data_IF_468821095833
#
_entry.id   IF_468821095833
#
_cell.length_a   1.000
_cell.length_b   1.000
_cell.length_c   1.000
_cell.angle_alpha   90.00
_cell.angle_beta   90.00
_cell.angle_gamma   90.00
#
_symmetry.space_group_name_H-M   'P 1'
#
loop_
_entity.id
_entity.type
_entity.pdbx_description
1 polymer ?
#
# COMPACT_ATOMS: atom_id res chain seq x y z
N UNK A 1 -6.05 22.53 7.81
CA UNK A 1 -5.12 21.62 7.78
C UNK A 1 -5.58 20.15 7.47
N UNK A 2 -5.42 19.65 6.55
CA UNK A 2 -6.07 17.89 6.23
C UNK A 2 -5.13 16.85 7.22
N UNK A 3 -3.53 17.44 7.04
CA UNK A 3 -2.59 16.59 7.73
C UNK A 3 -1.35 17.26 7.82
N UNK A 4 -0.47 17.18 8.98
CA UNK A 4 0.61 17.24 9.65
C UNK A 4 1.07 18.38 8.54
N UNK A 5 2.15 18.51 7.35
CA UNK A 5 2.38 19.37 6.44
C UNK A 5 1.15 19.40 5.15
N UNK A 6 0.00 18.97 5.40
CA UNK A 6 -0.88 18.72 4.18
C UNK A 6 -2.05 20.03 4.58
N UNK A 7 -2.49 20.84 3.78
CA UNK A 7 -3.54 21.73 3.45
C UNK A 7 -4.69 21.45 2.50
N UNK A 8 -5.73 21.46 2.81
CA UNK A 8 -7.04 21.74 1.96
C UNK A 8 -7.34 22.68 1.82
N UNK A 9 -7.57 23.16 0.53
CA UNK A 9 -8.09 24.45 0.10
C UNK A 9 -9.44 23.96 -1.16
N UNK A 10 -10.48 24.78 -0.55
CA UNK A 10 -11.92 24.60 -1.12
C UNK A 10 -11.91 25.70 -2.01
N UNK A 11 -11.52 26.31 -2.82
CA UNK A 11 -12.05 27.12 -4.14
C UNK A 11 -13.65 27.38 -4.69
N UNK A 12 -14.34 28.32 -4.35
CA UNK A 12 -15.33 27.77 -4.81
C UNK A 12 -16.01 28.59 -6.05
N UNK A 13 -16.44 28.37 -6.74
CA UNK A 13 -16.75 29.45 -8.43
C UNK A 13 -15.58 29.42 -9.21
N UNK A 14 -14.35 28.63 -9.20
CA UNK A 14 -12.99 28.45 -10.21
C UNK A 14 -13.78 27.58 -11.23
N UNK A 15 -13.01 28.05 -12.44
CA UNK A 15 -12.97 27.26 -13.83
C UNK A 15 -11.46 26.23 -13.50
N UNK A 16 -11.43 25.74 -14.34
CA UNK A 16 -10.29 25.25 -14.77
C UNK A 16 -8.94 25.89 -14.59
N UNK A 17 -8.88 26.57 -15.53
CA UNK A 17 -7.75 27.87 -16.04
C UNK A 17 -7.48 28.62 -14.84
N UNK A 18 -8.83 29.25 -13.78
CA UNK A 18 -8.16 29.85 -13.12
C UNK A 18 -7.93 28.83 -11.37
N UNK A 19 -7.88 27.83 -11.50
CA UNK A 19 -7.68 26.66 -10.73
C UNK A 19 -6.31 26.84 -10.68
N UNK A 20 -5.41 26.44 -11.69
CA UNK A 20 -4.15 26.21 -12.39
C UNK A 20 -3.80 27.28 -11.70
N UNK A 21 -4.28 28.64 -12.41
CA UNK A 21 -3.57 29.98 -12.23
C UNK A 21 -3.32 30.09 -10.69
N UNK A 22 -4.39 29.73 -9.82
CA UNK A 22 -4.28 29.65 -8.13
C UNK A 22 -3.29 28.80 -7.89
N UNK A 23 -3.15 27.83 -8.51
CA UNK A 23 -2.15 27.09 -7.79
C UNK A 23 -0.62 26.86 -8.28
N UNK A 24 0.04 27.66 -9.50
CA UNK A 24 0.85 28.18 -9.91
C UNK A 24 1.48 29.54 -8.90
N UNK A 25 0.23 30.57 -8.75
CA UNK A 25 1.17 31.02 -8.03
C UNK A 25 0.91 30.91 -6.44
N UNK A 26 0.46 29.90 -5.93
CA UNK A 26 0.38 29.18 -4.42
C UNK A 26 2.12 28.61 -4.71
N UNK A 27 2.58 27.71 -5.82
CA UNK A 27 4.19 27.48 -5.69
C UNK A 27 4.93 28.60 -6.03
N UNK A 28 4.72 29.72 -6.36
CA UNK A 28 5.68 30.55 -6.46
C UNK A 28 5.90 31.39 -5.51
N UNK A 29 4.52 31.84 -4.38
CA UNK A 29 4.88 32.03 -3.30
C UNK A 29 5.52 31.34 -2.45
N UNK A 30 5.04 29.70 -2.18
CA UNK A 30 6.02 29.14 -1.14
C UNK A 30 7.48 28.98 -2.22
N UNK A 31 7.96 29.19 -3.32
CA UNK A 31 9.32 29.45 -3.30
C UNK A 31 9.72 30.66 -2.84
N UNK A 32 8.79 32.07 -2.49
CA UNK A 32 9.43 33.52 -2.16
C UNK A 32 9.89 32.88 -0.56
N UNK A 33 8.92 32.05 0.07
CA UNK A 33 8.86 31.75 1.35
C UNK A 33 10.29 31.20 1.87
N UNK A 34 11.11 30.40 0.96
CA UNK A 34 12.27 29.68 1.00
C UNK A 34 13.16 30.73 1.58
N UNK A 35 13.48 31.70 1.08
CA UNK A 35 14.63 32.92 1.60
C UNK A 35 14.80 33.17 3.50
N UNK A 36 13.48 32.67 3.77
CA UNK A 36 13.57 33.27 5.43
C UNK A 36 13.71 31.72 6.41
N UNK A 37 13.82 30.68 5.77
CA UNK A 37 14.09 29.59 6.76
C UNK A 37 15.23 28.83 6.31
N UNK A 38 16.09 28.76 7.09
CA UNK A 38 17.61 28.06 6.88
C UNK A 38 17.43 26.45 7.08
N UNK A 39 16.29 25.71 6.45
CA UNK A 39 16.21 24.74 6.45
C UNK A 39 16.81 24.03 4.30
N UNK A 40 17.70 23.32 4.83
CA UNK A 40 18.61 22.44 3.77
C UNK A 40 17.64 22.05 2.64
N UNK A 41 16.44 22.23 2.49
CA UNK A 41 15.37 21.23 1.71
C UNK A 41 15.11 22.15 0.34
N UNK A 42 15.38 21.77 -0.51
CA UNK A 42 15.30 22.81 -1.80
C UNK A 42 13.95 22.56 -2.27
N UNK A 43 13.07 22.07 -1.60
CA UNK A 43 11.85 21.77 -1.90
C UNK A 43 10.87 22.18 -0.59
N UNK A 44 9.45 22.65 -0.87
CA UNK A 44 8.79 23.23 0.45
C UNK A 44 6.85 22.72 0.05
N UNK A 45 6.82 22.49 -1.17
CA UNK A 45 5.16 21.86 -1.12
C UNK A 45 5.00 22.19 -2.80
N UNK A 46 3.95 20.51 -2.81
CA UNK A 46 3.55 20.40 -4.33
C UNK A 46 1.65 20.40 -3.80
N UNK A 47 1.13 21.20 -5.01
CA UNK A 47 -0.21 21.24 -4.95
C UNK A 47 -0.76 20.02 -5.67
N UNK A 48 -2.14 19.19 -5.24
CA UNK A 48 -2.83 18.43 -6.04
C UNK A 48 -3.90 18.84 -6.32
N UNK A 49 -4.50 19.27 -7.81
CA UNK A 49 -6.16 19.68 -7.78
C UNK A 49 -6.96 18.73 -8.40
N UNK A 50 -7.94 19.12 -7.77
CA UNK A 50 -9.21 18.09 -8.14
C UNK A 50 -10.73 19.06 -8.12
N UNK A 51 -11.05 18.70 -9.71
CA UNK A 51 -12.39 19.67 -9.54
C UNK A 51 -13.76 19.15 -9.81
N UNK A 52 -14.88 19.47 -8.67
CA UNK A 52 -15.74 18.98 -8.12
C UNK A 52 -16.43 18.54 -9.75
N UNK A 53 -17.23 17.61 -9.74
CA UNK A 53 -18.50 17.21 -10.30
C UNK A 53 -19.70 16.71 -9.80
N UNK A 54 -21.02 16.79 -10.73
CA UNK A 54 -22.34 16.86 -9.79
C UNK A 54 -22.41 14.94 -9.85
N UNK A 55 -21.53 14.70 -9.59
CA UNK A 55 -21.74 12.77 -9.10
C UNK A 55 -20.81 12.78 -7.99
N UNK A 56 -19.60 13.76 -7.81
CA UNK A 56 -18.71 13.35 -6.90
C UNK A 56 -19.20 13.29 -5.29
N UNK A 57 -18.45 12.75 -5.04
CA UNK A 57 -18.37 12.62 -3.47
C UNK A 57 -17.55 13.77 -2.97
N UNK A 58 -17.36 14.09 -1.88
CA UNK A 58 -16.20 14.73 -0.76
C UNK A 58 -15.14 14.20 -0.84
N UNK A 59 -15.71 12.66 -0.39
CA UNK A 59 -14.76 11.78 -0.67
C UNK A 59 -13.55 11.65 -2.16
N UNK A 60 -14.45 11.18 -2.86
CA UNK A 60 -14.21 11.01 -4.58
C UNK A 60 -13.17 12.46 -4.88
N UNK A 61 -13.78 13.93 -4.50
CA UNK A 61 -12.65 14.83 -5.12
C UNK A 61 -11.58 15.08 -3.82
N UNK A 62 -11.91 14.33 -2.46
CA UNK A 62 -10.33 14.13 -1.74
C UNK A 62 -9.34 13.44 -1.97
N UNK A 63 -10.04 12.42 -2.77
CA UNK A 63 -9.32 10.88 -3.05
C UNK A 63 -8.34 11.63 -4.63
N UNK A 64 -8.97 11.89 -5.46
CA UNK A 64 -9.01 12.80 -7.04
C UNK A 64 -7.77 13.70 -6.36
N UNK A 65 -7.89 14.82 -5.56
CA UNK A 65 -6.61 15.87 -5.34
C UNK A 65 -5.42 15.03 -4.76
N UNK A 66 -5.36 14.16 -3.97
CA UNK A 66 -4.28 13.52 -3.13
C UNK A 66 -3.62 12.15 -3.93
N UNK A 67 -4.38 12.11 -5.79
CA UNK A 67 -3.90 11.19 -6.39
C UNK A 67 -3.08 12.28 -7.04
N UNK A 68 -3.54 13.40 -7.39
CA UNK A 68 -2.67 14.69 -8.58
C UNK A 68 -1.57 15.13 -7.45
N UNK A 69 -1.69 15.50 -6.01
CA UNK A 69 -0.58 15.51 -4.98
C UNK A 69 0.85 14.75 -4.82
N UNK A 70 0.41 13.09 -5.01
CA UNK A 70 1.09 12.22 -5.39
C UNK A 70 1.95 12.46 -6.77
N UNK A 71 1.45 12.41 -7.92
CA UNK A 71 1.85 12.36 -8.99
C UNK A 71 2.73 13.85 -9.05
N UNK A 72 2.11 15.34 -8.63
CA UNK A 72 3.11 16.04 -7.81
C UNK A 72 4.52 16.14 -7.36
N UNK A 73 4.40 15.01 -6.42
CA UNK A 73 5.57 14.85 -5.64
C UNK A 73 6.10 14.02 -5.91
N UNK A 74 5.96 13.49 -7.31
CA UNK A 74 7.41 12.38 -7.45
C UNK A 74 8.37 13.27 -8.46
N UNK A 75 7.97 14.86 -8.86
CA UNK A 75 8.74 15.65 -9.42
C UNK A 75 9.80 15.88 -8.60
N UNK A 76 10.94 16.79 -9.37
CA UNK A 76 12.18 17.28 -8.52
C UNK A 76 11.72 18.53 -7.59
N UNK A 77 10.58 19.33 -7.90
CA UNK A 77 10.33 20.83 -7.43
C UNK A 77 8.47 21.01 -7.10
N UNK A 78 8.61 22.49 -6.14
CA UNK A 78 7.55 22.85 -5.66
C UNK A 78 6.52 22.92 -7.43
N UNK A 79 5.61 22.09 -7.24
CA UNK A 79 5.50 21.65 -8.37
C UNK A 79 3.36 21.05 -7.97
N UNK A 80 2.28 21.45 -9.23
CA UNK A 80 1.43 21.44 -9.06
C UNK A 80 0.94 20.58 -9.98
N UNK A 81 -0.35 19.35 -10.07
CA UNK A 81 -0.86 18.44 -10.94
C UNK A 81 -2.48 18.43 -10.80
N UNK A 82 -2.87 18.59 -12.22
CA UNK A 82 -4.60 18.98 -12.17
C UNK A 82 -5.13 17.06 -12.11
N UNK A 83 -5.93 16.44 -11.07
CA UNK A 83 -6.35 15.23 -11.61
C UNK A 83 -7.33 15.23 -12.67
N UNK A 84 -7.23 14.59 -13.61
CA UNK A 84 -7.63 14.72 -15.18
C UNK A 84 -8.31 12.77 -15.11
N UNK A 85 -9.40 13.07 -15.16
CA UNK A 85 -10.02 11.88 -15.22
C UNK A 85 -9.48 10.97 -16.66
N UNK A 86 -9.16 9.66 -16.86
CA UNK A 86 -8.94 9.43 -18.15
C UNK A 86 -9.78 9.38 -19.28
N UNK A 87 -10.90 9.65 -18.96
CA UNK A 87 -12.16 9.73 -19.79
C UNK A 87 -12.38 11.22 -20.51
N UNK A 88 -11.90 12.37 -19.89
CA UNK A 88 -12.19 13.30 -20.66
C UNK A 88 -10.81 13.59 -20.68
N UNK A 89 -9.46 13.27 -20.66
CA UNK A 89 -8.35 13.82 -21.66
C UNK A 89 -8.07 13.21 -22.41
N UNK A 90 -8.62 13.63 -23.79
CA UNK A 90 -8.13 12.85 -25.34
C UNK A 90 -6.59 13.45 -25.39
N UNK A 91 -5.68 13.66 -24.22
CA UNK A 91 -4.36 13.62 -24.52
C UNK A 91 -4.19 12.54 -23.52
N UNK A 92 -3.68 11.30 -24.13
CA UNK A 92 -3.43 10.08 -23.36
C UNK A 92 -2.01 9.93 -22.88
N UNK A 93 -2.01 10.23 -21.49
CA UNK A 93 -1.49 10.32 -20.64
C UNK A 93 0.13 9.38 -21.25
N UNK A 94 1.01 9.45 -21.87
CA UNK A 94 2.09 8.35 -22.55
C UNK A 94 1.85 6.71 -21.56
N UNK A 95 1.67 5.77 -22.00
CA UNK A 95 1.57 4.85 -21.34
C UNK A 95 -0.15 4.34 -20.79
N UNK A 96 -0.93 5.36 -19.97
CA UNK A 96 -2.51 5.00 -20.20
C UNK A 96 -3.02 3.98 -20.81
N UNK A 97 -3.17 3.97 -22.21
CA UNK A 97 -3.79 3.14 -22.81
C UNK A 97 -2.72 1.37 -22.99
N UNK A 98 -1.58 1.82 -22.91
CA UNK A 98 -0.75 0.70 -22.83
C UNK A 98 -1.40 -0.11 -21.27
N UNK A 99 -1.19 0.49 -20.41
CA UNK A 99 -1.39 0.25 -19.12
C UNK A 99 -2.85 -0.64 -18.82
N UNK A 100 -3.79 -0.17 -19.76
CA UNK A 100 -5.11 -0.98 -19.55
C UNK A 100 -5.16 -1.89 -20.51
N UNK A 101 -4.42 -1.39 -21.45
CA UNK A 101 -4.15 -2.99 -22.87
C UNK A 101 -3.41 -4.55 -21.84
N UNK A 102 -2.40 -4.31 -20.88
CA UNK A 102 -1.74 -4.86 -20.26
C UNK A 102 -2.43 -5.49 -19.07
N UNK A 103 -2.52 -4.64 -18.29
CA UNK A 103 -4.15 -5.02 -17.12
C UNK A 103 -5.26 -6.05 -17.38
N UNK A 104 -5.88 -5.46 -19.00
CA UNK A 104 -6.83 -6.57 -19.67
C UNK A 104 -6.16 -8.17 -19.86
N UNK A 105 -5.24 -7.82 -20.48
CA UNK A 105 -4.26 -9.17 -21.06
C UNK A 105 -3.88 -9.74 -19.85
N UNK A 106 -3.27 -9.43 -18.50
CA UNK A 106 -2.93 -9.58 -17.70
C UNK A 106 -4.12 -11.00 -17.30
N UNK A 107 -5.07 -10.39 -17.04
CA UNK A 107 -6.36 -11.57 -16.81
C UNK A 107 -6.69 -12.29 -17.65
N UNK A 108 -6.89 -12.27 -19.08
CA UNK A 108 -7.27 -13.23 -20.01
C UNK A 108 -6.29 -14.26 -20.04
N UNK A 109 -4.88 -13.89 -19.76
CA UNK A 109 -3.74 -14.68 -20.10
C UNK A 109 -3.87 -15.69 -19.08
N UNK A 110 -3.75 -14.72 -17.56
CA UNK A 110 -3.29 -15.24 -16.24
C UNK A 110 -1.96 -15.20 -16.15
N UNK A 111 -1.26 -14.08 -16.84
CA UNK A 111 -0.11 -13.76 -17.13
C UNK A 111 0.44 -12.91 -15.37
N UNK A 112 -0.51 -12.69 -14.67
CA UNK A 112 0.16 -11.93 -13.38
C UNK A 112 1.08 -12.81 -12.61
N UNK A 113 2.42 -12.17 -12.02
CA UNK A 113 3.12 -13.04 -11.47
C UNK A 113 3.29 -12.74 -9.89
N UNK A 114 3.19 -13.43 -8.92
CA UNK A 114 3.64 -13.38 -7.39
C UNK A 114 5.01 -13.06 -7.32
N UNK A 115 5.56 -12.17 -6.26
CA UNK A 115 6.87 -11.88 -5.74
C UNK A 115 6.56 -12.04 -3.97
N UNK A 116 7.31 -11.83 -3.54
CA UNK A 116 7.27 -11.98 -1.72
C UNK A 116 8.48 -10.54 -1.64
N UNK A 117 8.43 -10.13 -0.55
CA UNK A 117 9.31 -9.39 0.34
C UNK A 117 9.07 -9.80 1.73
N UNK A 118 9.84 -10.15 2.51
CA UNK A 118 9.96 -10.79 3.72
C UNK A 118 9.77 -9.50 4.47
N UNK A 119 8.52 -9.40 5.81
CA UNK A 119 8.32 -8.70 6.82
C UNK A 119 9.41 -9.48 7.95
N UNK A 120 10.20 -8.42 8.82
CA UNK A 120 11.00 -9.41 9.75
C UNK A 120 10.80 -8.45 11.15
N UNK A 121 10.52 -9.52 12.70
CA UNK A 121 10.76 -8.72 13.88
C UNK A 121 12.02 -7.74 14.04
N UNK A 122 11.34 -6.92 14.92
CA UNK A 122 12.65 -5.87 15.66
C UNK A 122 13.42 -6.52 16.79
N UNK A 123 12.26 -7.32 17.45
CA UNK A 123 12.77 -7.85 18.68
C UNK A 123 12.34 -9.66 19.26
N UNK A 124 12.98 -10.42 20.02
CA UNK A 124 12.42 -11.34 19.55
C UNK A 124 10.95 -11.83 20.82
N UNK A 125 10.81 -10.93 21.42
CA UNK A 125 9.29 -10.41 22.04
C UNK A 125 8.81 -9.77 21.14
N UNK A 126 8.85 -9.88 20.10
CA UNK A 126 8.28 -8.88 19.18
C UNK A 126 6.36 -9.67 18.47
N UNK A 127 5.71 -8.65 18.81
CA UNK A 127 4.05 -9.29 18.38
C UNK A 127 3.68 -9.36 17.38
N UNK A 128 4.74 -8.90 16.03
CA UNK A 128 4.99 -9.70 14.71
C UNK A 128 5.54 -11.14 14.16
N UNK A 129 4.52 -11.54 13.43
CA UNK A 129 4.73 -13.02 13.17
C UNK A 129 5.46 -12.70 11.91
N UNK A 130 6.99 -13.12 11.86
CA UNK A 130 7.44 -12.96 10.51
C UNK A 130 6.54 -13.48 9.17
N UNK A 131 6.86 -12.51 8.30
CA UNK A 131 5.59 -13.34 6.96
C UNK A 131 6.37 -12.99 5.77
N UNK A 132 6.22 -13.51 4.61
CA UNK A 132 6.59 -12.70 3.39
C UNK A 132 4.79 -12.21 2.53
N UNK A 133 5.43 -10.73 2.79
CA UNK A 133 4.08 -9.74 1.65
C UNK A 133 4.38 -10.46 0.36
N UNK A 134 3.16 -10.23 0.30
CA UNK A 134 3.09 -11.10 -1.60
C UNK A 134 2.80 -9.43 -2.62
N UNK A 135 3.36 -9.71 -3.18
CA UNK A 135 3.51 -8.23 -4.52
C UNK A 135 3.22 -8.76 -5.80
N UNK A 136 2.37 -8.11 -6.38
CA UNK A 136 2.23 -8.54 -7.44
C UNK A 136 2.75 -7.84 -9.11
N UNK A 137 3.01 -8.26 -10.03
CA UNK A 137 3.37 -7.90 -10.91
C UNK A 137 3.17 -8.56 -12.26
N UNK A 138 2.81 -8.13 -13.31
CA UNK A 138 2.39 -8.07 -14.47
C UNK A 138 3.28 -7.46 -15.91
N UNK A 139 3.46 -8.85 -16.46
CA UNK A 139 4.72 -8.52 -17.47
C UNK A 139 4.16 -7.14 -18.81
N UNK A 140 4.91 -6.61 -19.16
CA UNK A 140 4.56 -5.40 -20.21
C UNK A 140 4.99 -6.11 -21.69
N UNK A 141 4.92 -5.68 -22.83
CA UNK A 141 5.23 -6.04 -24.14
C UNK A 141 6.93 -6.90 -24.31
N UNK A 142 7.37 -6.16 -23.76
CA UNK A 142 9.22 -6.45 -23.69
C UNK A 142 9.24 -7.59 -22.35
N UNK A 143 7.80 -7.69 -21.89
CA UNK A 143 8.56 -9.21 -20.65
C UNK A 143 8.71 -8.22 -19.12
N UNK A 144 8.94 -7.06 -19.35
CA UNK A 144 9.28 -6.34 -17.91
C UNK A 144 8.18 -6.09 -16.58
N UNK A 145 8.80 -6.31 -15.38
CA UNK A 145 7.76 -6.44 -15.03
C UNK A 145 7.21 -4.92 -14.54
N UNK A 146 5.76 -4.97 -14.44
CA UNK A 146 4.84 -3.98 -14.07
C UNK A 146 4.71 -3.62 -12.62
N UNK A 147 4.80 -2.57 -11.80
CA UNK A 147 4.73 -2.87 -10.49
C UNK A 147 2.64 -2.67 -10.27
N UNK A 148 2.65 -3.34 -9.15
CA UNK A 148 0.81 -2.92 -8.50
C UNK A 148 0.71 -1.76 -8.47
N UNK A 149 1.68 -0.87 -7.62
CA UNK A 149 1.66 0.72 -7.87
C UNK A 149 1.46 1.58 -8.78
N UNK A 150 1.33 0.82 -10.19
CA UNK A 150 1.84 1.67 -11.46
C UNK A 150 -0.47 0.97 -12.30
N UNK A 151 -0.05 -0.20 -12.22
CA UNK A 151 -1.83 -0.75 -12.72
C UNK A 151 -2.86 -0.90 -12.12
N UNK A 152 -2.99 -0.97 -10.76
CA UNK A 152 -3.87 -1.00 -9.39
C UNK A 152 -4.54 -0.06 -9.85
N UNK A 153 -4.50 1.31 -9.95
CA UNK A 153 -5.01 2.69 -10.03
C UNK A 153 -6.11 2.45 -11.58
N UNK A 154 -4.91 1.96 -12.59
CA UNK A 154 -5.97 1.72 -13.67
C UNK A 154 -6.83 0.36 -13.73
N UNK A 155 -6.31 -0.77 -13.04
CA UNK A 155 -7.59 -2.10 -12.69
C UNK A 155 -8.84 -1.29 -12.44
N UNK A 156 -8.75 -0.47 -11.03
CA UNK A 156 -10.16 0.37 -10.21
C UNK A 156 -10.89 1.04 -11.23
N UNK A 157 -10.20 1.75 -11.99
CA UNK A 157 -10.99 2.75 -12.84
C UNK A 157 -11.19 1.88 -14.06
N UNK A 158 -10.78 0.92 -14.35
CA UNK A 158 -11.39 -0.53 -15.60
C UNK A 158 -12.39 -1.17 -14.67
N UNK A 159 -12.69 -1.29 -13.24
CA UNK A 159 -13.63 -2.39 -12.70
C UNK A 159 -13.06 -3.36 -12.66
N UNK A 160 -11.49 -3.55 -13.38
CA UNK A 160 -10.92 -4.85 -13.17
C UNK A 160 -10.20 -5.81 -11.72
N UNK A 161 -10.28 -4.78 -11.06
CA UNK A 161 -9.17 -4.81 -9.50
C UNK A 161 -9.63 -6.12 -9.06
N UNK A 162 -11.01 -6.22 -8.65
CA UNK A 162 -11.36 -7.93 -8.27
C UNK A 162 -11.29 -8.75 -8.62
N UNK A 163 -11.05 -9.15 -9.96
CA UNK A 163 -10.39 -9.64 -10.70
C UNK A 163 -9.19 -9.82 -10.68
N UNK A 164 -8.33 -9.24 -10.27
CA UNK A 164 -7.11 -8.91 -10.42
C UNK A 164 -6.74 -9.77 -8.88
N UNK A 165 -7.08 -9.46 -7.69
CA UNK A 165 -7.23 -9.72 -6.29
C UNK A 165 -7.16 -11.28 -6.46
N UNK A 166 -9.01 -11.64 -7.20
CA UNK A 166 -9.22 -12.98 -7.17
C UNK A 166 -8.22 -14.20 -8.08
N UNK A 167 -7.57 -13.58 -8.51
CA UNK A 167 -6.23 -14.39 -9.65
C UNK A 167 -5.16 -14.37 -8.93
N UNK A 168 -5.05 -13.18 -7.76
CA UNK A 168 -3.87 -13.25 -7.07
C UNK A 168 -3.85 -14.18 -5.67
N UNK A 169 -5.31 -14.56 -5.65
CA UNK A 169 -5.23 -14.84 -4.48
C UNK A 169 -5.30 -16.83 -4.74
N UNK A 170 -5.79 -16.91 -5.59
CA UNK A 170 -5.67 -18.03 -6.55
C UNK A 170 -4.35 -18.74 -6.95
N UNK A 171 -3.83 -17.82 -7.33
CA UNK A 171 -2.08 -18.10 -7.63
C UNK A 171 -1.60 -18.66 -5.82
N UNK A 172 -1.85 -17.99 -5.46
CA UNK A 172 -1.08 -17.87 -3.98
C UNK A 172 -1.98 -19.13 -3.20
N UNK A 173 -2.85 -19.37 -2.94
CA UNK A 173 -3.47 -20.79 -2.77
C UNK A 173 -2.46 -22.03 -3.71
N UNK A 174 -2.79 -21.82 -4.57
CA UNK A 174 -1.89 -23.26 -5.62
C UNK A 174 -0.32 -22.93 -4.95
N UNK A 175 0.03 -22.02 -5.16
CA UNK A 175 1.19 -22.19 -4.40
C UNK A 175 1.82 -23.13 -3.12
N UNK A 176 0.59 -22.18 -2.13
CA UNK A 176 0.50 -22.22 -0.28
C UNK A 176 0.20 -24.14 -0.98
N UNK A 177 -0.51 -24.81 -1.34
CA UNK A 177 -0.85 -26.02 -1.47
C UNK A 177 0.39 -26.97 -2.46
N UNK A 178 1.19 -26.18 -3.03
CA UNK A 178 2.14 -27.56 -3.72
C UNK A 178 3.82 -27.12 -3.33
N UNK A 179 4.10 -26.08 -2.80
CA UNK A 179 4.60 -25.73 -2.03
C UNK A 179 5.16 -26.97 -0.77
N UNK A 180 6.51 -27.17 -0.22
CA UNK A 180 6.79 -27.95 0.75
C UNK A 180 7.06 -27.54 1.79
N UNK A 181 6.87 -26.39 2.24
CA UNK A 181 7.07 -25.08 3.14
C UNK A 181 5.63 -25.33 3.93
N UNK A 182 5.29 -25.47 4.64
CA UNK A 182 4.26 -25.57 5.50
C UNK A 182 3.87 -24.11 6.59
N UNK A 183 5.27 -23.69 6.86
CA UNK A 183 5.29 -22.66 8.28
C UNK A 183 5.31 -21.53 8.04
N UNK A 184 5.15 -20.94 6.32
CA UNK A 184 5.80 -19.39 5.65
C UNK A 184 4.13 -19.04 6.04
N UNK A 185 3.96 -17.80 6.63
CA UNK A 185 2.86 -16.94 6.57
C UNK A 185 2.85 -16.10 5.20
N UNK A 186 2.00 -15.85 4.89
CA UNK A 186 2.05 -14.74 3.39
C UNK A 186 1.21 -13.79 3.36
N UNK A 187 1.05 -12.41 3.39
CA UNK A 187 0.42 -11.45 3.47
C UNK A 187 0.27 -10.99 2.11
N UNK A 188 -1.41 -10.65 2.32
CA UNK A 188 -1.67 -10.12 0.56
C UNK A 188 -2.43 -9.35 0.66
N UNK A 189 -2.23 -7.77 0.03
CA UNK A 189 -3.08 -6.69 -0.10
C UNK A 189 -4.34 -6.80 -0.87
N UNK A 190 -5.50 -6.80 -0.66
CA UNK A 190 -6.77 -6.53 -1.12
C UNK A 190 -6.79 -5.03 -1.63
N UNK A 191 -7.76 -4.49 -2.83
CA UNK A 191 -8.44 -3.37 -3.17
C UNK A 191 -9.43 -3.05 -2.70
N UNK A 192 -9.64 -1.62 -2.61
CA UNK A 192 -10.59 -1.19 -2.16
C UNK A 192 -12.20 -1.53 -2.83
N UNK A 193 -12.00 -2.18 -3.94
CA UNK A 193 -12.89 -2.23 -4.79
C UNK A 193 -12.95 -3.75 -3.84
N UNK A 194 -12.92 -4.43 -3.93
CA UNK A 194 -12.78 -5.99 -3.52
C UNK A 194 -13.48 -6.04 -1.83
N UNK A 195 -12.80 -5.37 -0.70
CA UNK A 195 -13.11 -5.24 0.50
C UNK A 195 -14.69 -4.73 0.78
N UNK A 196 -15.17 -4.22 -0.18
CA UNK A 196 -16.71 -3.70 -0.24
C UNK A 196 -17.64 -4.07 -1.22
N UNK A 197 -16.98 -5.70 -1.82
CA UNK A 197 -17.89 -6.44 -2.86
C UNK A 197 -18.09 -7.70 -2.37
N UNK A 198 -19.85 -7.76 -2.16
CA UNK A 198 -20.22 -8.74 -1.22
C UNK A 198 -20.11 -10.11 -1.85
N UNK A 199 -20.11 -10.37 -3.45
CA UNK A 199 -19.80 -11.13 -4.12
C UNK A 199 -18.60 -11.57 -3.89
N UNK A 200 -17.01 -10.66 -3.75
CA UNK A 200 -15.84 -11.20 -3.89
C UNK A 200 -15.62 -12.12 -2.25
N UNK A 201 -16.54 -10.93 -1.47
CA UNK A 201 -16.29 -11.83 -0.02
C UNK A 201 -16.79 -12.84 0.48
N UNK A 202 -17.77 -13.24 -0.27
CA UNK A 202 -18.32 -14.54 -0.16
C UNK A 202 -17.65 -15.63 -0.82
N UNK A 203 -16.59 -15.18 -2.34
CA UNK A 203 -16.02 -15.89 -3.05
C UNK A 203 -14.50 -16.28 -1.70
N UNK A 204 -14.08 -15.37 -1.05
CA UNK A 204 -12.96 -15.60 -0.67
C UNK A 204 -13.31 -16.63 0.75
N UNK A 205 -14.79 -16.20 1.64
CA UNK A 205 -14.72 -17.13 2.28
C UNK A 205 -14.64 -18.49 2.43
N UNK A 206 -15.34 -19.25 1.09
CA UNK A 206 -15.73 -20.61 0.21
C UNK A 206 -14.52 -20.71 -0.04
N UNK A 207 -13.23 -20.23 -0.61
CA UNK A 207 -12.22 -20.37 -0.84
C UNK A 207 -11.34 -21.07 0.39
N UNK A 208 -11.21 -19.58 1.49
CA UNK A 208 -10.66 -20.17 2.70
C UNK A 208 -11.53 -21.19 3.75
N UNK A 209 -12.57 -21.85 3.69
CA UNK A 209 -13.59 -22.69 4.19
C UNK A 209 -13.05 -24.31 3.18
N UNK A 210 -12.48 -24.12 2.32
CA UNK A 210 -12.65 -24.94 1.12
C UNK A 210 -10.74 -25.28 1.39
N UNK A 211 -9.74 -24.62 2.13
CA UNK A 211 -8.72 -24.59 2.70
C UNK A 211 -7.57 -24.26 3.64
N UNK A 212 -8.37 -25.02 4.69
CA UNK A 212 -8.47 -24.41 6.07
C UNK A 212 -7.25 -24.02 6.63
N UNK A 213 -6.01 -25.35 6.28
CA UNK A 213 -4.78 -24.84 6.24
C UNK A 213 -3.69 -24.30 5.77
N UNK A 214 -4.32 -23.07 4.48
CA UNK A 214 -3.87 -21.95 3.80
C UNK A 214 -4.35 -21.05 4.62
N UNK A 215 -5.72 -20.63 5.01
CA UNK A 215 -6.88 -19.57 5.63
C UNK A 215 -5.24 -19.31 7.11
N UNK A 216 -5.22 -20.55 7.69
CA UNK A 216 -4.48 -20.13 8.82
C UNK A 216 -2.93 -19.64 8.75
N UNK A 217 -2.39 -19.33 7.43
CA UNK A 217 -1.42 -18.99 6.96
C UNK A 217 -1.62 -17.91 6.08
N UNK A 218 -2.55 -17.15 5.91
CA UNK A 218 -2.99 -16.03 5.17
C UNK A 218 -3.52 -14.70 6.02
N UNK A 219 -2.19 -13.71 5.76
CA UNK A 219 -2.40 -12.61 6.12
C UNK A 219 -3.17 -11.44 5.19
N UNK A 220 -4.38 -10.68 5.54
CA UNK A 220 -5.22 -10.05 4.30
C UNK A 220 -4.86 -8.72 4.90
N UNK A 221 -4.31 -7.72 4.13
CA UNK A 221 -3.95 -6.29 3.82
C UNK A 221 -4.94 -5.28 3.52
N UNK A 222 -5.15 -4.55 3.60
CA UNK A 222 -6.02 -3.67 2.95
C UNK A 222 -5.86 -1.83 3.82
N UNK A 223 -5.42 -1.02 2.59
CA UNK A 223 -5.52 -0.19 3.14
C UNK A 223 -6.12 1.07 4.19
N UNK A 224 -5.75 1.99 4.79
CA UNK A 224 -6.48 2.20 6.12
C UNK A 224 -7.93 3.36 5.43
N UNK A 225 -7.30 3.98 4.35
CA UNK A 225 -8.55 4.59 3.87
C UNK A 225 -9.95 3.64 3.59
N UNK A 226 -9.40 2.37 2.95
CA UNK A 226 -10.89 1.59 2.64
C UNK A 226 -11.63 1.14 3.65
N UNK A 227 -10.60 1.20 4.95
CA UNK A 227 -11.48 0.48 6.17
C UNK A 227 -12.57 1.46 6.41
N UNK A 228 -11.87 3.06 6.25
CA UNK A 228 -12.77 4.02 6.47
C UNK A 228 -13.99 4.35 6.07
N UNK A 229 -14.05 4.01 4.56
CA UNK A 229 -15.02 4.36 4.23
C UNK A 229 -16.51 3.89 4.17
N UNK A 230 -16.16 2.25 5.34
CA UNK A 230 -17.16 1.78 5.63
C UNK A 230 -17.16 1.50 7.00
N UNK A 231 -16.74 1.52 8.41
CA UNK A 231 -15.94 1.16 9.10
C UNK A 231 -16.31 -0.46 9.59
N UNK A 232 -18.12 -0.13 9.94
CA UNK A 232 -18.97 -1.67 10.02
C UNK A 232 -18.53 -2.76 9.39
N UNK A 233 -18.87 -2.89 7.77
CA UNK A 233 -18.59 -3.55 6.70
C UNK A 233 -17.08 -3.78 7.23
N UNK A 234 -16.16 -3.08 7.30
CA UNK A 234 -14.48 -3.54 7.09
C UNK A 234 -14.60 -4.54 8.70
N UNK A 235 -15.26 -4.26 10.25
CA UNK A 235 -15.08 -4.82 11.07
C UNK A 235 -15.90 -6.19 10.44
N UNK A 236 -17.01 -6.37 10.04
CA UNK A 236 -17.70 -7.60 9.93
C UNK A 236 -17.24 -8.31 8.93
N UNK A 237 -16.26 -8.18 8.17
CA UNK A 237 -15.34 -8.60 7.07
C UNK A 237 -14.05 -9.09 7.88
N UNK A 238 -13.33 -8.46 8.77
CA UNK A 238 -11.95 -8.64 10.06
C UNK A 238 -13.06 -10.20 10.39
N UNK A 239 -13.67 -9.91 11.57
CA UNK A 239 -14.53 -10.92 12.28
C UNK A 239 -14.87 -11.91 11.45
N UNK A 240 -15.16 -12.00 10.34
CA UNK A 240 -15.59 -13.28 8.99
C UNK A 240 -14.05 -14.05 9.30
N UNK A 241 -13.22 -13.00 8.69
CA UNK A 241 -12.05 -13.47 8.20
C UNK A 241 -11.38 -13.93 9.51
N UNK A 242 -11.37 -13.65 10.55
CA UNK A 242 -10.75 -13.89 11.30
C UNK A 242 -11.03 -15.33 12.40
N UNK A 243 -12.75 -15.92 11.93
CA UNK A 243 -13.39 -16.67 12.52
C UNK A 243 -12.37 -18.54 11.92
N UNK A 244 -12.35 -18.05 10.01
CA UNK A 244 -11.79 -18.96 9.13
C UNK A 244 -10.35 -18.82 9.08
N UNK A 245 -9.62 -18.13 10.37
CA UNK A 245 -7.94 -18.33 11.16
C UNK A 245 -6.89 -17.53 10.26
N UNK A 246 -7.78 -16.31 9.18
CA UNK A 246 -7.19 -15.56 8.87
C UNK A 246 -6.57 -14.53 9.63
N UNK A 247 -5.53 -13.54 9.58
CA UNK A 247 -5.09 -12.26 10.44
C UNK A 247 -5.16 -11.50 9.38
N UNK A 248 -5.95 -10.42 9.83
CA UNK A 248 -5.98 -9.19 9.34
C UNK A 248 -5.26 -8.03 9.43
N UNK A 249 -4.67 -7.18 8.62
CA UNK A 249 -3.57 -6.09 8.74
C UNK A 249 -4.38 -4.50 8.05
N UNK A 250 -3.67 -3.44 8.68
CA UNK A 250 -4.01 -2.20 7.45
C UNK A 250 -2.73 -1.74 7.16
N UNK A 251 -2.24 -1.62 5.75
CA UNK A 251 -1.86 -0.86 5.00
C UNK A 251 -1.59 0.53 4.95
N UNK A 252 -0.73 1.39 4.87
CA UNK A 252 -0.50 2.82 4.97
C UNK A 252 -1.09 3.50 5.79
N UNK A 253 -0.99 3.38 7.14
CA UNK A 253 -1.42 3.78 8.27
C UNK A 253 -0.99 4.98 8.55
N UNK A 254 -1.95 5.60 9.42
CA UNK A 254 -1.46 7.32 9.57
C UNK A 254 -1.48 8.03 8.55
N UNK A 255 -1.52 7.82 7.21
CA UNK A 255 -1.42 8.54 6.38
C UNK A 255 -2.97 9.93 5.62
N UNK A 256 -3.77 9.23 6.44
CA UNK A 256 -5.03 10.06 7.17
C UNK A 256 -5.23 10.66 8.56
N UNK A 257 -5.70 11.76 8.58
CA UNK A 257 -6.29 11.84 9.91
C UNK A 257 -7.86 11.88 10.09
N UNK A 258 -7.54 10.95 10.17
CA UNK A 258 -8.65 9.79 11.44
C UNK A 258 -8.50 9.88 12.70
N UNK A 259 -9.46 10.07 13.76
CA UNK A 259 -9.57 9.55 14.59
C UNK A 259 -9.05 8.24 14.90
N UNK A 260 -8.38 7.67 15.09
CA UNK A 260 -7.41 6.50 16.05
C UNK A 260 -8.83 5.53 16.84
N UNK A 261 -10.20 5.91 17.24
CA UNK A 261 -11.45 5.46 17.57
C UNK A 261 -11.63 4.41 16.61
N UNK A 262 -11.54 4.60 15.91
CA UNK A 262 -11.97 2.92 15.08
C UNK A 262 -11.28 1.93 14.98
N UNK A 263 -9.78 1.71 15.50
CA UNK A 263 -9.34 0.66 15.65
C UNK A 263 -9.75 -0.42 17.01
N UNK A 264 -10.17 0.33 17.98
CA UNK A 264 -10.76 -0.56 19.12
C UNK A 264 -11.85 -0.65 19.01
N UNK A 265 -12.34 -0.70 17.84
CA UNK A 265 -13.72 -2.12 17.20
C UNK A 265 -13.45 -3.22 16.43
N UNK A 266 -12.09 -2.69 15.43
CA UNK A 266 -11.38 -3.86 14.77
C UNK A 266 -10.60 -4.16 15.36
N UNK A 267 -10.57 -5.65 15.14
CA UNK A 267 -9.61 -6.82 15.83
C UNK A 267 -8.57 -7.11 14.97
N UNK A 268 -7.72 -6.05 15.01
CA UNK A 268 -6.74 -5.99 13.36
C UNK A 268 -5.21 -6.41 14.58
N UNK A 269 -4.48 -7.67 13.70
CA UNK A 269 -3.25 -7.96 14.31
C UNK A 269 -1.95 -7.12 14.07
N UNK A 270 -2.06 -5.91 13.48
CA UNK A 270 -0.55 -5.30 12.80
C UNK A 270 -0.80 -4.30 12.40
N UNK A 271 -0.24 -3.07 11.85
CA UNK A 271 -0.63 -1.85 11.51
C UNK A 271 0.76 -1.71 10.81
N UNK A 272 0.63 -1.48 9.34
CA UNK A 272 2.00 -0.91 8.45
C UNK A 272 1.85 0.75 8.73
N UNK A 273 2.97 1.60 9.00
CA UNK A 273 2.92 2.64 8.91
C UNK A 273 3.25 3.02 7.84
N UNK A 274 2.86 3.86 7.18
CA UNK A 274 3.42 4.25 5.70
C UNK A 274 4.83 5.04 5.45
N UNK A 275 4.95 4.87 4.29
CA UNK A 275 6.39 5.06 4.14
C UNK A 275 7.39 6.46 4.18
N UNK A 276 5.70 7.30 4.16
CA UNK A 276 6.46 9.16 4.39
C UNK A 276 6.74 9.28 5.61
N UNK A 277 6.22 8.46 6.95
CA UNK A 277 6.68 8.38 8.20
C UNK A 277 8.09 7.65 8.71
N UNK A 278 8.36 6.64 8.12
CA UNK A 278 9.51 5.73 8.18
C UNK A 278 11.03 5.70 7.61
N UNK A 279 10.70 6.58 6.63
CA UNK A 279 11.90 7.08 5.96
C UNK A 279 12.56 7.90 6.49
N UNK A 280 14.26 7.91 6.66
CA UNK A 280 14.51 9.22 7.64
C UNK A 280 14.54 9.04 8.71
N UNK A 281 13.86 8.32 9.51
CA UNK A 281 13.05 7.86 11.12
C UNK A 281 14.35 8.43 11.95
N UNK A 282 15.67 8.29 11.35
CA UNK A 282 16.84 8.12 12.05
C UNK A 282 17.34 9.68 12.53
N UNK A 283 16.64 10.90 11.04
CA UNK A 283 17.18 12.18 11.68
C UNK A 283 16.40 12.96 11.12
N UNK A 284 14.69 12.58 11.52
CA UNK A 284 13.57 13.45 11.27
C UNK A 284 13.10 13.22 12.27
N UNK A 285 13.25 14.12 13.29
CA UNK A 285 12.14 14.19 14.37
C UNK A 285 10.97 14.34 14.06
N UNK A 286 10.47 15.39 13.98
CA UNK A 286 9.22 15.36 13.36
C UNK A 286 8.30 13.97 12.88
N UNK A 287 8.96 12.91 12.31
CA UNK A 287 8.74 11.67 11.62
C UNK A 287 8.39 11.01 12.60
N UNK A 288 9.30 10.78 13.45
CA UNK A 288 9.58 10.31 15.40
C UNK A 288 8.63 10.56 15.84
N UNK A 289 7.74 11.77 16.06
CA UNK A 289 7.07 12.36 17.01
C UNK A 289 5.70 12.01 16.30
N UNK A 290 5.03 11.90 14.50
CA UNK A 290 4.52 11.46 14.02
C UNK A 290 4.26 9.50 14.11
N UNK A 291 4.84 8.93 14.43
CA UNK A 291 5.08 7.15 14.67
C UNK A 291 4.80 7.18 16.16
N UNK A 292 5.09 8.02 16.78
CA UNK A 292 5.04 7.31 18.22
C UNK A 292 3.69 7.43 18.89
N UNK A 293 2.48 8.25 18.67
CA UNK A 293 1.27 8.34 18.63
C UNK A 293 0.49 6.86 17.92
N UNK A 294 0.66 7.01 16.62
CA UNK A 294 0.06 5.71 16.05
C UNK A 294 0.54 4.46 17.35
N UNK A 295 1.74 4.33 17.14
CA UNK A 295 2.21 2.98 17.66
C UNK A 295 2.17 2.59 19.19
N UNK A 296 1.73 3.71 19.83
CA UNK A 296 1.03 3.66 21.35
C UNK A 296 -0.56 3.24 21.46
N UNK A 297 -0.77 3.96 20.12
CA UNK A 297 -2.65 3.59 19.83
C UNK A 297 -2.52 2.16 19.89
N UNK A 298 -2.02 1.66 18.59
CA UNK A 298 -1.71 0.13 18.18
C UNK A 298 -1.55 -0.66 19.11
N UNK A 299 -0.25 -0.50 20.04
CA UNK A 299 -0.22 -0.96 21.55
C UNK A 299 -1.98 -1.42 22.21
N UNK A 300 -1.99 -0.52 22.70
CA UNK A 300 -3.44 0.00 23.54
C UNK A 300 -4.73 -0.77 23.38
N UNK A 301 -4.56 -1.40 22.04
CA UNK A 301 -5.88 -2.53 21.55
C UNK A 301 -5.17 -4.03 20.95
N UNK A 302 -3.98 -4.39 21.46
CA UNK A 302 -2.86 -5.04 21.11
C UNK A 302 -2.73 -5.48 19.60
N UNK A 303 -2.47 -4.52 18.47
CA UNK A 303 -1.99 -4.44 17.63
C UNK A 303 -0.78 -4.27 17.67
N UNK A 304 0.19 -4.94 16.47
CA UNK A 304 1.15 -4.89 16.46
C UNK A 304 1.66 -3.62 15.38
N UNK A 305 3.08 -3.13 15.39
CA UNK A 305 3.50 -1.79 14.32
C UNK A 305 4.51 -2.64 13.47
N UNK A 306 4.31 -2.47 12.42
CA UNK A 306 5.44 -2.65 11.32
C UNK A 306 6.05 -1.31 10.45
N UNK A 307 6.75 -1.10 10.65
CA UNK A 307 8.00 0.21 9.49
C UNK A 307 8.02 -0.41 8.43
N UNK A 308 7.84 0.81 7.25
CA UNK A 308 7.67 -0.03 6.10
C UNK A 308 8.84 0.66 5.32
N UNK A 309 9.53 0.98 4.55
CA UNK A 309 10.40 1.27 3.44
C UNK A 309 11.59 1.27 4.11
N UNK A 310 12.17 0.47 4.84
CA UNK A 310 13.15 0.79 5.98
C UNK A 310 14.76 0.01 5.31
N UNK A 311 15.64 1.12 4.94
CA UNK A 311 16.58 0.44 4.10
C UNK A 311 18.13 0.67 4.46
N UNK A 312 18.42 1.07 5.81
CA UNK A 312 19.45 1.56 6.84
C UNK A 312 19.34 0.92 8.10
N UNK A 313 20.53 0.36 8.44
CA UNK A 313 20.59 -0.42 9.74
C UNK A 313 20.23 1.52 10.96
N UNK A 314 20.91 2.30 10.77
CA UNK A 314 19.98 3.19 11.61
C UNK A 314 18.94 3.58 11.52
N UNK A 315 18.36 3.75 10.35
CA UNK A 315 16.82 3.49 10.85
C UNK A 315 16.19 2.64 11.25
N UNK A 316 16.42 1.16 11.09
CA UNK A 316 16.32 -0.20 12.25
C UNK A 316 16.54 0.45 13.48
N UNK A 317 17.71 1.16 13.91
CA UNK A 317 17.97 1.20 15.21
C UNK A 317 16.83 2.18 16.02
N UNK A 318 16.56 3.13 15.14
CA UNK A 318 15.66 4.22 15.90
C UNK A 318 14.45 3.71 15.76
N UNK A 319 13.84 2.68 15.08
CA UNK A 319 12.56 2.58 15.20
C UNK A 319 12.67 1.10 16.02
N UNK A 320 13.76 0.22 16.10
CA UNK A 320 13.30 -0.48 17.05
C UNK A 320 13.55 0.20 19.11
N UNK A 321 14.61 1.84 18.83
CA UNK A 321 14.25 2.23 20.06
C UNK A 321 12.97 3.19 20.46
N UNK A 322 12.31 3.28 19.37
CA UNK A 322 11.09 3.64 19.70
C UNK A 322 9.61 2.50 19.54
N UNK A 323 10.25 0.96 20.31
CA UNK A 323 8.81 -0.10 20.38
C UNK A 323 7.96 -0.24 19.57
N UNK A 324 8.44 -0.20 17.90
CA UNK A 324 8.12 -0.96 16.91
C UNK A 324 7.93 -2.37 16.83
N UNK A 325 7.35 -3.47 16.51
CA UNK A 325 7.40 -4.59 16.66
C UNK A 325 7.90 -5.24 15.33
N UNK A 326 7.99 -4.38 14.19
CA UNK A 326 8.39 -5.79 12.53
C UNK A 326 9.07 -4.24 11.89
N UNK A 327 9.72 -4.33 10.60
CA UNK A 327 10.16 -4.04 9.94
C UNK A 327 10.05 -4.69 8.20
N UNK A 328 9.70 -3.76 7.53
CA UNK A 328 9.56 -3.99 6.02
C UNK A 328 10.60 -3.07 5.21
N UNK A 329 11.39 -3.21 4.08
CA UNK A 329 12.02 -2.92 3.52
C UNK A 329 12.98 -3.34 2.59
N UNK A 330 14.24 -2.59 1.88
CA UNK A 330 15.13 -3.10 1.23
C UNK A 330 16.23 -3.78 2.43
N UNK A 331 16.14 -3.10 3.47
CA UNK A 331 16.99 -3.43 4.78
C UNK A 331 16.89 -5.03 4.79
N UNK A 332 15.38 -5.84 5.03
CA UNK A 332 14.88 -6.87 4.74
C UNK A 332 14.89 -8.01 3.68
N UNK A 333 15.02 -7.23 2.91
CA UNK A 333 15.38 -8.17 1.38
C UNK A 333 14.34 -7.40 0.59
N UNK A 334 14.71 -7.48 -0.87
CA UNK A 334 14.75 -6.85 -2.06
C UNK A 334 13.09 -8.01 -2.33
N UNK A 335 12.01 -7.50 -3.38
CA UNK A 335 11.12 -8.34 -3.68
C UNK A 335 12.14 -9.59 -4.59
N UNK A 336 11.03 -11.01 -4.84
CA UNK A 336 11.96 -11.88 -5.38
C UNK A 336 10.40 -12.55 -6.07
N UNK A 337 10.62 -13.15 -6.94
CA UNK A 337 9.60 -13.99 -7.75
C UNK A 337 9.12 -14.95 -6.95
N UNK A 338 7.69 -15.27 -6.74
CA UNK A 338 7.34 -16.78 -6.11
C UNK A 338 7.40 -17.84 -6.86
N UNK A 339 8.50 -18.41 -6.58
CA UNK A 339 9.03 -19.64 -7.28
C UNK A 339 8.69 -21.09 -6.82
N UNK A 340 7.82 -21.29 -7.66
CA UNK A 340 7.72 -23.17 -6.99
C UNK A 340 8.99 -23.48 -6.35
N UNK A 341 9.21 -24.27 -4.89
CA UNK A 341 10.23 -24.82 -4.63
C UNK A 341 10.91 -25.80 -5.33
N UNK A 342 11.70 -25.14 -6.06
CA UNK A 342 13.04 -26.06 -6.68
C UNK A 342 13.43 -27.51 -5.32
N UNK A 343 12.93 -28.30 -5.35
CA UNK A 343 13.92 -29.68 -4.31
C UNK A 343 15.36 -29.68 -5.03
N UNK A 344 15.75 -29.14 -3.83
CA UNK A 344 17.13 -29.43 -3.26
C UNK A 344 17.68 -30.35 -4.53
N UNK A 345 18.28 -30.08 -5.04
CA UNK A 345 19.40 -31.38 -6.07
C UNK A 345 20.54 -31.11 -5.26
N UNK A 346 20.68 -32.30 -4.52
CA UNK A 346 21.60 -32.37 -3.43
C UNK A 346 22.63 -32.55 -4.45
N UNK A 347 23.87 -31.85 -4.47
CA UNK A 347 24.80 -32.01 -4.80
C UNK A 347 25.58 -33.28 -4.29
N UNK A 348 25.64 -34.31 -4.66
CA UNK A 348 26.26 -35.50 -3.97
C UNK A 348 27.54 -35.17 -4.67
N UNK A 349 28.62 -34.30 -4.05
CA UNK A 349 29.93 -34.48 -4.20
C UNK A 349 30.33 -36.08 -3.92
N UNK A 350 30.74 -36.65 -5.13
CA UNK A 350 31.75 -37.78 -5.22
C UNK A 350 33.26 -37.24 -4.49
N UNK A 351 33.16 -37.77 -3.75
CA UNK A 351 34.50 -37.95 -2.97
C UNK A 351 35.51 -38.65 -4.15
N UNK A 352 36.64 -37.99 -4.68
CA UNK A 352 37.64 -38.40 -5.57
C UNK A 352 38.33 -38.67 -4.59
N UNK A 353 38.78 -40.21 -4.63
CA UNK A 353 39.92 -40.95 -4.24
C UNK A 353 40.70 -41.40 -5.13
N UNK A 354 41.95 -40.91 -4.89
CA UNK A 354 43.32 -41.67 -5.23
C UNK A 354 43.90 -40.53 -6.38
#
# INVERSE_FOLDING_TARGET
RISGACFGIVAVGLDSDAAESLAQKLCDDLQQLRVDVPTGHEHIGNIGIAQWRQQDTAHNLLASADSALRTASTGNRNHWVRYTPAELSGVAVPGSRELRNIVRQAIETESLQLCTQPVLNLAANSRVLPHQEVLLRIPDASGSPVTASMFMPVAERMGLATQIDQLAIGKLFNHMQTAGKKDVLYAINLSSCSIHNPAFIQWLCSQLEAAPGSAVRLLIEFPEFAAQINTQDTRNLVERLGSLGCQCGLDHFGRGFYSFGYLRTMKLHYLKIDSSYTRHIDREEDHQFLVRAPTDTAHSVDSAVIAQSVETPEERTRLESMDLDGIQGFLTGKPRPLSPDKQNSRHTARPLCS
#
